data_IF_786757306545
#
_entry.id   IF_786757306545
#
_cell.length_a   1.000
_cell.length_b   1.000
_cell.length_c   1.000
_cell.angle_alpha   90.00
_cell.angle_beta   90.00
_cell.angle_gamma   90.00
#
_symmetry.space_group_name_H-M   'P 1'
#
loop_
_entity.id
_entity.type
_entity.pdbx_description
1 polymer ?
#
# COMPACT_ATOMS: atom_id res chain seq x y z
N UNK A 1 10.83 -0.50 -3.74
CA UNK A 1 10.69 0.56 -2.33
C UNK A 1 11.91 1.88 -2.85
N UNK A 2 12.36 1.48 -3.75
CA UNK A 2 13.72 3.33 -3.84
C UNK A 2 14.05 3.25 -5.63
N UNK A 3 14.12 4.10 -6.21
CA UNK A 3 14.25 4.35 -7.02
C UNK A 3 16.05 3.84 -7.78
N UNK A 4 16.38 3.91 -6.72
CA UNK A 4 17.78 3.16 -7.00
C UNK A 4 18.14 1.82 -7.25
N UNK A 5 17.30 1.11 -6.81
CA UNK A 5 16.56 -0.29 -6.97
C UNK A 5 16.48 -0.72 -8.75
N UNK A 6 16.16 0.14 -9.28
CA UNK A 6 15.98 -0.46 -10.81
C UNK A 6 16.88 -0.88 -11.62
N UNK A 7 18.13 0.62 -10.83
CA UNK A 7 19.39 -0.04 -11.27
C UNK A 7 20.03 -1.43 -11.48
N UNK A 8 19.80 -1.81 -9.86
CA UNK A 8 20.40 -2.73 -9.50
C UNK A 8 19.55 -4.00 -10.33
N UNK A 9 18.45 -4.09 -10.59
CA UNK A 9 17.30 -4.84 -11.20
C UNK A 9 17.57 -4.83 -12.49
N UNK A 10 17.96 -4.15 -13.31
CA UNK A 10 18.36 -3.74 -14.76
C UNK A 10 20.02 -4.75 -14.83
N UNK A 11 20.29 -4.14 -13.97
CA UNK A 11 21.77 -5.13 -14.29
C UNK A 11 21.68 -6.54 -13.82
N UNK A 12 21.03 -7.11 -12.60
CA UNK A 12 21.03 -8.41 -12.83
C UNK A 12 20.27 -8.79 -14.06
N UNK A 13 19.26 -8.41 -14.68
CA UNK A 13 18.19 -8.72 -15.85
C UNK A 13 19.12 -9.05 -17.26
N UNK A 14 19.52 -7.99 -16.95
CA UNK A 14 20.75 -8.02 -18.40
C UNK A 14 21.94 -9.02 -18.25
N UNK A 15 22.35 -9.37 -17.22
CA UNK A 15 23.32 -10.06 -17.08
C UNK A 15 22.95 -11.74 -16.94
N UNK A 16 21.80 -11.73 -16.95
CA UNK A 16 20.71 -12.74 -17.05
C UNK A 16 19.98 -13.36 -18.21
N UNK A 17 19.96 -12.45 -19.34
CA UNK A 17 18.91 -12.12 -20.40
C UNK A 17 17.43 -12.24 -20.08
N UNK A 18 16.98 -11.60 -19.17
CA UNK A 18 15.84 -11.95 -18.84
C UNK A 18 15.35 -10.46 -18.77
N UNK A 19 13.59 -10.54 -18.59
CA UNK A 19 12.97 -9.27 -18.02
C UNK A 19 12.28 -9.97 -16.98
N UNK A 20 12.17 -8.46 -16.41
CA UNK A 20 11.61 -8.36 -15.02
C UNK A 20 9.79 -7.81 -14.81
N UNK A 21 8.94 -8.32 -14.66
CA UNK A 21 7.93 -7.24 -14.08
C UNK A 21 8.31 -6.54 -12.81
N UNK A 22 7.94 -5.62 -13.07
CA UNK A 22 7.89 -4.42 -12.02
C UNK A 22 6.62 -3.89 -11.76
N UNK A 23 6.92 -3.17 -9.92
CA UNK A 23 5.92 -2.31 -9.72
C UNK A 23 6.37 -1.51 -9.00
N UNK A 24 5.97 -0.15 -8.44
CA UNK A 24 6.65 0.59 -7.60
C UNK A 24 5.94 0.68 -6.50
N UNK A 25 6.32 0.53 -4.99
CA UNK A 25 5.46 0.82 -4.01
C UNK A 25 5.59 2.29 -4.07
N UNK A 26 4.74 3.26 -3.84
CA UNK A 26 4.57 4.00 -3.57
C UNK A 26 3.59 4.97 -2.30
N UNK A 27 4.12 5.99 -1.70
CA UNK A 27 3.67 6.34 -0.19
C UNK A 27 2.84 7.56 -1.05
N UNK A 28 1.44 7.50 -0.65
CA UNK A 28 0.93 8.55 -1.15
C UNK A 28 0.44 9.48 0.41
N UNK A 29 1.61 9.57 1.07
CA UNK A 29 1.62 10.47 2.24
C UNK A 29 0.16 10.45 2.93
N UNK A 30 -0.27 9.63 3.26
CA UNK A 30 -2.00 9.33 4.13
C UNK A 30 -1.45 8.92 4.93
N UNK A 31 -2.08 9.62 6.33
CA UNK A 31 -1.88 8.92 8.03
C UNK A 31 -3.53 7.65 8.26
N UNK A 32 -2.56 6.78 8.73
CA UNK A 32 -3.72 5.49 9.05
C UNK A 32 -4.41 6.32 10.52
N UNK A 33 -4.30 7.33 11.37
CA UNK A 33 -4.26 8.03 12.17
C UNK A 33 -5.24 9.69 11.50
N UNK A 34 -6.38 9.07 11.06
CA UNK A 34 -7.11 10.65 10.76
C UNK A 34 -8.10 10.86 11.75
N UNK A 35 -7.44 12.28 12.04
CA UNK A 35 -7.85 13.14 12.60
C UNK A 35 -6.92 14.21 12.08
N UNK A 36 -7.57 15.51 10.83
CA UNK A 36 -6.84 16.29 9.78
C UNK A 36 -6.08 16.97 10.44
N UNK A 37 -5.54 17.39 11.50
CA UNK A 37 -4.18 18.25 11.64
C UNK A 37 -2.90 17.32 11.92
N UNK A 38 -3.21 16.05 11.46
CA UNK A 38 -1.51 14.90 11.97
C UNK A 38 -0.75 14.53 10.55
N UNK A 39 -1.15 15.22 9.85
CA UNK A 39 -0.26 14.94 8.16
C UNK A 39 1.37 14.74 8.14
N UNK A 40 1.91 15.61 9.01
CA UNK A 40 3.33 15.97 8.65
C UNK A 40 4.42 14.82 9.22
N UNK A 41 3.85 13.92 9.95
CA UNK A 41 5.06 12.31 10.39
C UNK A 41 4.58 11.36 9.36
N UNK A 42 4.20 11.83 8.60
CA UNK A 42 4.17 10.92 7.07
C UNK A 42 4.58 10.86 5.98
N UNK A 43 5.54 12.11 5.75
CA UNK A 43 6.11 12.32 4.65
C UNK A 43 8.06 11.53 5.45
N UNK A 44 8.17 11.52 6.52
CA UNK A 44 9.31 10.63 6.88
C UNK A 44 9.28 8.78 6.78
N UNK A 45 7.94 8.20 6.18
CA UNK A 45 8.09 7.07 6.07
C UNK A 45 9.50 6.48 5.24
N UNK A 46 9.88 5.20 5.73
CA UNK A 46 10.90 4.88 5.20
C UNK A 46 10.49 3.65 3.94
N UNK A 47 9.36 3.35 3.44
CA UNK A 47 8.39 3.26 2.72
C UNK A 47 8.12 3.56 1.61
N UNK A 48 8.31 3.14 0.28
CA UNK A 48 7.75 3.81 -0.95
C UNK A 48 8.57 4.71 -1.26
N UNK A 49 8.13 4.68 -2.32
CA UNK A 49 8.56 6.17 -3.15
C UNK A 49 7.78 7.00 -2.81
N UNK A 50 8.20 8.61 -3.22
CA UNK A 50 7.01 9.77 -2.67
C UNK A 50 6.27 9.35 -3.98
N UNK A 51 5.29 10.26 -4.14
CA UNK A 51 3.83 10.21 -4.65
C UNK A 51 4.28 11.01 -5.96
N UNK A 52 4.88 12.37 -5.31
CA UNK A 52 5.93 13.17 -6.30
C UNK A 52 6.93 12.97 -7.25
N UNK A 53 7.39 11.69 -6.91
CA UNK A 53 8.54 10.91 -7.77
C UNK A 53 8.10 9.54 -8.60
N UNK A 54 6.81 9.18 -8.59
CA UNK A 54 6.20 8.17 -9.19
C UNK A 54 6.77 8.52 -10.94
N UNK A 55 5.78 9.61 -10.94
CA UNK A 55 6.16 9.33 -12.98
C UNK A 55 7.87 9.50 -13.46
N UNK A 56 8.50 10.53 -12.62
CA UNK A 56 10.30 10.08 -13.03
C UNK A 56 10.24 8.84 -12.92
N UNK A 57 10.68 8.10 -11.62
CA UNK A 57 10.43 6.91 -11.49
C UNK A 57 9.87 5.72 -13.06
N UNK A 58 8.23 6.00 -13.17
CA UNK A 58 7.52 5.38 -14.16
C UNK A 58 8.49 5.19 -15.65
N UNK A 59 8.60 6.68 -15.72
CA UNK A 59 9.34 7.00 -16.89
C UNK A 59 10.79 6.65 -17.26
N UNK A 60 11.26 6.05 -16.09
CA UNK A 60 12.94 6.01 -16.47
C UNK A 60 12.43 4.24 -16.13
N UNK A 61 11.77 3.96 -15.89
CA UNK A 61 11.35 2.19 -15.86
C UNK A 61 11.09 2.06 -17.67
N UNK A 62 10.22 2.79 -17.96
CA UNK A 62 9.47 2.74 -19.42
C UNK A 62 11.27 2.62 -20.58
N UNK A 63 12.04 3.46 -20.04
CA UNK A 63 13.20 3.34 -21.64
C UNK A 63 14.09 1.86 -20.72
N UNK A 64 13.72 1.24 -20.06
CA UNK A 64 14.66 -0.21 -20.22
C UNK A 64 13.71 -1.06 -20.61
N UNK A 65 14.56 -1.80 -21.17
CA UNK A 65 14.07 -3.03 -22.37
C UNK A 65 13.98 -4.00 -21.54
N UNK A 66 14.43 -4.32 -20.58
CA UNK A 66 14.54 -5.15 -19.26
C UNK A 66 13.38 -5.40 -18.52
N UNK A 67 12.68 -4.15 -18.05
CA UNK A 67 12.12 -3.92 -16.76
C UNK A 67 10.61 -3.74 -17.67
N UNK A 68 9.48 -4.32 -17.28
CA UNK A 68 8.10 -4.59 -17.92
C UNK A 68 7.61 -3.79 -16.68
N UNK A 69 6.91 -2.60 -17.10
CA UNK A 69 5.94 -2.09 -16.07
C UNK A 69 4.90 -3.06 -16.10
N UNK A 70 4.17 -3.51 -14.64
CA UNK A 70 3.20 -4.47 -14.59
C UNK A 70 2.06 -3.81 -13.71
N UNK A 71 2.70 -2.94 -12.16
CA UNK A 71 1.49 -2.17 -11.66
C UNK A 71 1.99 -1.79 -10.55
N UNK A 72 1.13 -0.90 -9.49
CA UNK A 72 1.47 0.03 -8.61
C UNK A 72 0.97 -0.69 -7.22
N UNK A 73 1.62 0.03 -6.29
CA UNK A 73 1.46 -0.84 -4.66
C UNK A 73 1.70 0.81 -4.03
N UNK A 74 0.33 0.34 -2.73
CA UNK A 74 0.98 1.21 -1.66
C UNK A 74 0.73 0.37 -0.65
N UNK A 75 1.18 0.88 0.81
CA UNK A 75 0.57 0.07 1.84
C UNK A 75 0.73 1.10 3.38
N UNK A 76 -0.60 1.82 3.78
CA UNK A 76 -0.47 3.01 4.46
C UNK A 76 -0.41 3.07 5.75
N UNK A 77 -0.36 1.26 6.56
CA UNK A 77 -0.38 1.30 7.50
C UNK A 77 -0.50 -0.14 8.14
N UNK A 78 -0.86 -0.11 9.60
CA UNK A 78 -1.24 -1.17 10.04
C UNK A 78 -2.23 -1.28 10.97
N UNK A 79 -3.33 -1.79 11.76
CA UNK A 79 -3.98 -1.49 12.84
C UNK A 79 -5.31 -0.41 12.60
N UNK A 80 -5.71 -0.55 10.95
CA UNK A 80 -6.43 0.66 10.43
C UNK A 80 -7.79 -0.34 10.88
N UNK A 81 -9.03 0.67 11.89
CA UNK A 81 -10.27 0.27 11.92
C UNK A 81 -11.36 1.38 10.82
N UNK A 82 -10.88 2.12 10.61
CA UNK A 82 -11.72 2.96 9.43
C UNK A 82 -11.36 2.65 8.22
N UNK A 83 -12.69 3.09 7.23
CA UNK A 83 -12.14 3.23 5.58
C UNK A 83 -11.79 4.51 5.51
N UNK A 84 -11.50 5.40 6.20
CA UNK A 84 -11.57 6.96 5.33
C UNK A 84 -9.83 7.16 5.24
N UNK A 85 -9.05 6.74 5.72
CA UNK A 85 -7.55 6.27 5.56
C UNK A 85 -7.48 5.67 3.99
N UNK A 86 -8.17 4.44 3.50
CA UNK A 86 -8.12 3.73 2.78
C UNK A 86 -8.74 4.61 1.53
N UNK A 87 -9.59 5.47 1.55
CA UNK A 87 -10.91 5.78 0.77
C UNK A 87 -9.32 6.94 0.32
N UNK A 88 -9.24 7.73 1.05
CA UNK A 88 -8.12 8.73 0.69
C UNK A 88 -7.09 8.51 0.00
N UNK A 89 -6.23 7.18 0.39
CA UNK A 89 -5.32 6.83 -0.48
C UNK A 89 -5.45 6.12 -1.27
N UNK A 90 -6.41 5.41 -2.03
CA UNK A 90 -6.63 4.85 -2.75
C UNK A 90 -6.85 6.19 -4.02
N UNK A 91 -7.64 7.05 -3.47
CA UNK A 91 -8.23 8.31 -4.65
C UNK A 91 -6.52 8.88 -5.08
N UNK A 92 -5.56 9.06 -4.23
CA UNK A 92 -4.31 9.65 -4.40
C UNK A 92 -3.99 8.61 -5.44
N UNK A 93 -3.35 7.45 -5.06
CA UNK A 93 -3.27 6.36 -5.80
C UNK A 93 -3.61 6.25 -7.27
N UNK A 94 -5.11 5.99 -7.71
CA UNK A 94 -5.68 6.25 -8.56
C UNK A 94 -5.54 7.75 -9.37
N UNK A 95 -5.43 8.98 -8.96
CA UNK A 95 -4.65 9.82 -9.32
C UNK A 95 -3.57 10.01 -9.89
N UNK A 96 -2.35 9.15 -9.63
CA UNK A 96 -0.95 9.33 -10.17
C UNK A 96 -1.00 8.10 -11.50
N UNK A 97 -2.30 6.91 -10.97
CA UNK A 97 -2.48 6.33 -12.06
C UNK A 97 -2.82 6.94 -13.55
N UNK A 98 -4.03 8.05 -12.90
CA UNK A 98 -4.14 8.41 -14.37
C UNK A 98 -3.01 9.18 -14.98
N UNK A 99 -2.18 9.81 -13.75
CA UNK A 99 -0.98 10.66 -14.57
C UNK A 99 -0.19 10.03 -15.44
N UNK A 100 -0.33 8.40 -15.02
CA UNK A 100 0.74 7.77 -15.74
C UNK A 100 0.38 7.43 -17.02
N UNK A 101 -1.18 7.41 -16.83
CA UNK A 101 -2.12 6.78 -18.05
C UNK A 101 -1.57 7.90 -19.29
N UNK A 102 -2.15 8.99 -18.53
CA UNK A 102 -1.99 10.77 -19.55
C UNK A 102 -0.85 10.84 -19.96
N UNK A 103 0.23 10.89 -19.15
CA UNK A 103 1.81 11.76 -19.27
C UNK A 103 2.45 10.27 -20.22
N UNK A 104 2.51 8.82 -20.16
CA UNK A 104 3.24 7.80 -20.33
C UNK A 104 2.47 6.61 -21.33
N UNK A 105 1.28 7.24 -20.84
CA UNK A 105 0.07 5.98 -21.86
C UNK A 105 0.83 4.39 -21.04
N UNK A 106 1.10 4.50 -20.24
CA UNK A 106 0.91 3.50 -19.36
C UNK A 106 -0.84 2.66 -18.92
N UNK A 107 -0.89 1.47 -19.13
CA UNK A 107 -2.07 0.82 -18.85
C UNK A 107 -1.16 -0.39 -17.35
N UNK A 108 -1.84 -0.19 -16.63
CA UNK A 108 -1.33 -0.91 -15.11
C UNK A 108 -1.99 -2.29 -15.37
N UNK A 109 -1.88 -2.98 -15.18
CA UNK A 109 -1.95 -4.88 -15.28
C UNK A 109 -2.79 -4.66 -13.43
N UNK A 110 -2.14 -4.27 -12.78
CA UNK A 110 -2.94 -4.15 -11.54
C UNK A 110 -2.57 -3.20 -10.88
N UNK A 111 -3.71 -2.96 -9.64
CA UNK A 111 -3.17 -1.69 -8.74
C UNK A 111 -3.26 -2.80 -7.21
N UNK A 112 -2.56 -2.63 -6.46
CA UNK A 112 -2.28 -3.03 -5.04
C UNK A 112 -2.50 -2.56 -4.00
N UNK A 113 -3.70 -2.68 -3.30
CA UNK A 113 -3.98 -1.70 -2.18
C UNK A 113 -2.97 -1.62 -1.01
N UNK A 114 -2.22 -2.83 -0.90
CA UNK A 114 -1.38 -3.07 0.35
C UNK A 114 -2.32 -3.82 1.82
N UNK A 115 -2.17 -3.88 2.21
CA UNK A 115 -3.20 -4.68 4.00
C UNK A 115 -3.25 -3.57 4.75
N UNK A 116 -3.07 -3.75 6.28
CA UNK A 116 -3.29 -2.59 7.13
C UNK A 116 -4.80 -2.86 7.75
N UNK A 117 -5.73 -3.55 6.95
CA UNK A 117 -7.35 -3.63 7.97
C UNK A 117 -6.73 -4.13 9.28
N UNK A 118 -7.31 -3.33 10.40
CA UNK A 118 -7.20 -3.91 11.80
C UNK A 118 -8.44 -4.98 11.96
N UNK A 119 -8.02 -5.41 13.15
CA UNK A 119 -8.99 -6.38 14.31
C UNK A 119 -9.38 -5.83 15.58
N UNK A 120 -10.29 -6.56 15.52
CA UNK A 120 -10.47 -5.85 16.87
C UNK A 120 -9.27 -6.49 18.53
N UNK A 121 -9.06 -6.12 19.25
CA UNK A 121 -8.69 -6.71 20.49
C UNK A 121 -9.36 -6.93 21.88
N UNK A 122 -10.83 -5.79 21.54
CA UNK A 122 -11.49 -6.22 22.95
C UNK A 122 -13.05 -5.73 22.04
N UNK A 123 -14.12 -6.29 22.51
CA UNK A 123 -15.56 -6.31 22.13
C UNK A 123 -15.84 -4.84 21.96
N UNK A 124 -15.41 -3.88 22.13
CA UNK A 124 -15.94 -2.02 22.25
C UNK A 124 -14.85 -1.54 21.39
N UNK A 125 -13.86 -2.19 21.05
CA UNK A 125 -12.90 -1.42 19.74
C UNK A 125 -13.77 -0.82 18.48
N UNK A 126 -14.23 -0.18 17.77
CA UNK A 126 -14.05 -0.30 16.14
C UNK A 126 -13.32 -0.94 15.31
N UNK A 127 -14.18 -1.16 14.53
CA UNK A 127 -13.03 -2.37 13.58
C UNK A 127 -14.40 -2.05 11.74
N UNK A 128 -13.27 -2.70 10.93
CA UNK A 128 -14.14 -2.39 9.62
C UNK A 128 -13.82 -3.58 8.91
N UNK A 129 -14.69 -4.62 8.56
CA UNK A 129 -15.00 -5.92 7.40
C UNK A 129 -14.35 -5.32 5.86
N UNK A 130 -14.16 -6.45 5.24
CA UNK A 130 -13.95 -6.35 3.68
C UNK A 130 -15.18 -6.03 3.21
N UNK A 131 -16.38 -5.98 3.20
CA UNK A 131 -17.57 -5.66 3.26
C UNK A 131 -17.99 -4.38 2.81
N UNK A 132 -17.28 -3.52 4.03
CA UNK A 132 -17.73 -2.43 4.37
C UNK A 132 -16.35 -1.31 3.42
N UNK A 133 -15.56 -2.18 3.25
CA UNK A 133 -14.31 -1.06 2.80
C UNK A 133 -14.54 -1.70 1.35
N UNK A 134 -15.31 -2.69 0.76
CA UNK A 134 -15.49 -3.25 -0.80
C UNK A 134 -16.82 -1.71 -0.87
N UNK A 135 -17.57 -2.11 -0.22
CA UNK A 135 -18.61 -0.44 -0.61
C UNK A 135 -18.44 0.75 -0.39
N UNK A 136 -16.85 1.16 -0.26
CA UNK A 136 -16.45 2.27 0.11
C UNK A 136 -15.51 2.58 -1.23
N UNK A 137 -14.91 1.51 -1.52
CA UNK A 137 -13.67 1.57 -2.32
C UNK A 137 -14.37 1.28 -4.16
N UNK A 138 -14.89 0.44 -3.65
CA UNK A 138 -15.58 -0.43 -5.32
C UNK A 138 -16.08 0.92 -6.20
N UNK A 139 -17.05 1.83 -5.63
CA UNK A 139 -17.37 2.47 -6.04
C UNK A 139 -16.70 4.22 -6.28
N UNK A 140 -15.61 4.52 -5.76
CA UNK A 140 -14.17 5.24 -5.96
C UNK A 140 -13.52 4.75 -7.00
N UNK A 141 -13.39 3.69 -6.94
CA UNK A 141 -12.32 3.18 -8.19
C UNK A 141 -13.42 3.18 -9.73
N UNK A 142 -14.32 2.36 -9.40
CA UNK A 142 -14.83 2.80 -10.90
C UNK A 142 -14.77 4.53 -11.53
N UNK A 143 -15.07 5.33 -10.22
CA UNK A 143 -15.59 6.58 -10.74
C UNK A 143 -14.18 7.22 -11.01
N UNK A 144 -12.89 6.81 -10.54
CA UNK A 144 -11.68 7.19 -11.10
C UNK A 144 -11.30 6.31 -12.25
N UNK A 145 -11.65 5.05 -12.84
CA UNK A 145 -11.35 4.55 -13.79
C UNK A 145 -11.74 4.92 -15.19
N UNK A 146 -13.18 5.50 -15.05
CA UNK A 146 -14.04 6.48 -15.88
C UNK A 146 -13.30 7.27 -16.36
N UNK A 147 -13.19 8.30 -15.02
CA UNK A 147 -12.02 9.44 -15.60
C UNK A 147 -11.18 9.50 -16.26
N UNK A 148 -10.70 9.11 -15.95
CA UNK A 148 -9.41 8.93 -16.15
C UNK A 148 -8.92 7.47 -17.96
N UNK A 149 -10.11 7.25 -18.09
CA UNK A 149 -10.22 6.73 -19.37
C UNK A 149 -9.13 5.15 -19.27
N UNK A 150 -9.20 5.34 -17.61
CA UNK A 150 -8.69 3.55 -17.51
C UNK A 150 -8.84 2.03 -17.79
N UNK A 151 -7.70 1.36 -18.43
CA UNK A 151 -8.17 0.16 -18.58
C UNK A 151 -8.34 -0.88 -17.19
N UNK A 152 -9.48 -1.70 -17.28
CA UNK A 152 -9.71 -2.03 -15.31
C UNK A 152 -8.63 -3.09 -15.21
N UNK A 153 -8.10 -2.57 -14.20
CA UNK A 153 -7.00 -2.96 -13.69
C UNK A 153 -7.26 -4.21 -12.45
N UNK A 154 -6.47 -5.17 -12.43
CA UNK A 154 -6.74 -6.37 -11.14
C UNK A 154 -6.59 -5.57 -10.05
N UNK A 155 -7.00 -5.66 -9.10
CA UNK A 155 -7.16 -4.90 -7.37
C UNK A 155 -6.43 -6.32 -6.41
N UNK A 156 -5.73 -5.92 -6.20
CA UNK A 156 -4.66 -6.88 -5.04
C UNK A 156 -4.78 -6.25 -3.39
N UNK A 157 -4.98 -7.00 -2.41
CA UNK A 157 -4.77 -6.28 -1.04
C UNK A 157 -4.32 -7.77 -0.27
N UNK A 158 -3.10 -7.09 0.64
CA UNK A 158 -2.56 -7.98 1.62
C UNK A 158 -2.93 -7.78 2.81
N UNK A 159 -4.22 -8.52 3.10
CA UNK A 159 -4.42 -8.33 4.75
C UNK A 159 -4.41 -8.93 5.33
N UNK A 160 -3.08 -9.49 5.69
CA UNK A 160 -2.12 -10.06 6.44
C UNK A 160 -2.81 -10.34 8.20
N UNK A 161 -2.54 -9.50 9.07
CA UNK A 161 -3.17 -9.34 10.33
C UNK A 161 -4.87 -9.77 10.48
N UNK A 162 -5.67 -8.86 9.53
CA UNK A 162 -6.97 -9.76 9.24
C UNK A 162 -7.45 -10.86 9.32
N UNK A 163 -6.08 -12.15 8.34
CA UNK A 163 -6.84 -13.11 8.08
C UNK A 163 -5.76 -14.00 8.97
N UNK A 164 -5.12 -14.03 9.81
CA UNK A 164 -4.34 -14.19 11.01
C UNK A 164 -4.54 -13.90 12.10
N UNK A 165 -4.71 -12.68 12.37
CA UNK A 165 -4.85 -12.34 14.13
C UNK A 165 -5.50 -13.06 15.07
N UNK A 166 -6.62 -13.63 14.93
CA UNK A 166 -7.97 -14.18 15.67
C UNK A 166 -7.56 -15.79 15.82
N UNK A 167 -7.18 -16.24 14.69
CA UNK A 167 -6.81 -17.42 14.50
C UNK A 167 -5.27 -18.44 15.24
N UNK A 168 -4.28 -17.11 15.80
CA UNK A 168 -3.16 -18.23 16.31
C UNK A 168 -3.17 -17.52 18.34
N UNK A 169 -2.26 -18.49 18.47
CA UNK A 169 -2.19 -17.67 19.39
C UNK A 169 -0.70 -17.76 20.39
N UNK A 170 -0.13 -17.08 21.32
CA UNK A 170 1.20 -17.12 21.82
C UNK A 170 1.21 -17.48 22.58
N UNK A 171 1.98 -18.90 22.55
CA UNK A 171 2.11 -20.37 24.14
C UNK A 171 3.70 -19.57 24.49
N UNK A 172 3.75 -19.12 25.95
CA UNK A 172 4.90 -18.73 26.14
C UNK A 172 4.69 -19.18 27.97
N UNK A 173 6.22 -19.63 28.57
CA UNK A 173 5.92 -19.75 29.94
C UNK A 173 6.66 -18.09 30.47
N UNK A 174 5.97 -18.48 32.07
CA UNK A 174 6.50 -16.95 32.77
C UNK A 174 7.64 -18.21 33.56
N UNK A 175 8.79 -17.28 33.05
CA UNK A 175 10.17 -17.42 34.02
C UNK A 175 10.04 -16.37 35.11
N UNK A 176 9.83 -15.42 34.79
CA UNK A 176 10.35 -14.55 36.47
C UNK A 176 9.10 -13.73 36.45
N UNK A 177 8.49 -13.47 37.60
CA UNK A 177 7.69 -12.33 38.30
C UNK A 177 8.17 -11.33 38.69
N UNK A 178 8.07 -9.98 38.46
CA UNK A 178 8.72 -8.60 38.92
C UNK A 178 7.72 -8.15 39.46
N UNK A 179 7.45 -7.57 40.66
CA UNK A 179 6.26 -6.71 41.27
C UNK A 179 7.08 -5.51 41.74
N UNK A 180 6.46 -4.67 41.14
CA UNK A 180 6.58 -3.14 41.76
C UNK A 180 5.30 -2.56 42.61
N UNK A 181 5.38 -1.27 43.37
CA UNK A 181 4.50 -0.81 44.23
C UNK A 181 3.27 -0.75 43.42
N UNK A 182 3.59 -0.68 42.00
CA UNK A 182 2.10 -0.24 40.90
C UNK A 182 1.72 -1.45 39.96
N UNK A 183 2.62 -2.03 39.50
CA UNK A 183 2.39 -3.39 38.70
C UNK A 183 3.33 -4.62 38.69
N UNK A 184 2.58 -5.75 38.74
CA UNK A 184 3.01 -6.78 38.21
C UNK A 184 3.88 -7.17 36.52
N UNK A 185 5.07 -7.05 36.33
CA UNK A 185 5.17 -7.39 35.31
C UNK A 185 5.77 -9.12 35.18
#
# INVERSE_FOLDING_TARGET
DAIHELDRLEKICKSNKKEARISFRVNPAISPRTHQHLSTGLKESKFGIPAKEALEAYKRAKKSKYLKISGIQMHIGSQITSSVPFELATSKLLDIVGALKEKLDLNLEFIDLGGGIGIRYNKEEPYITPQDLSNKLIPLIETKIEEYNLKRPILYFEPGRYILGDTSILLAQVSTIKKTPYKKF
#
